data_IF_125030819779
#
_entry.id   IF_125030819779
#
_cell.length_a   1.000
_cell.length_b   1.000
_cell.length_c   1.000
_cell.angle_alpha   90.00
_cell.angle_beta   90.00
_cell.angle_gamma   90.00
#
_symmetry.space_group_name_H-M   'P 1'
#
loop_
_entity.id
_entity.type
_entity.pdbx_description
1 polymer ?
#
# COMPACT_ATOMS: atom_id res chain seq x y z
N UNK A 1 16.53 20.56 -5.49
CA UNK A 1 17.66 19.52 -4.69
C UNK A 1 18.46 19.06 -6.05
N UNK A 2 19.96 19.23 -6.14
CA UNK A 2 20.44 18.28 -7.08
C UNK A 2 20.02 16.86 -6.46
N UNK A 3 20.61 16.00 -7.50
CA UNK A 3 20.90 14.31 -7.48
C UNK A 3 21.66 13.90 -6.67
N UNK A 4 22.86 14.64 -6.50
CA UNK A 4 24.14 14.48 -5.72
C UNK A 4 23.94 14.91 -4.42
N UNK A 5 22.94 16.26 -4.21
CA UNK A 5 22.57 16.31 -2.80
C UNK A 5 21.73 15.23 -2.40
N UNK A 6 20.42 14.71 -3.38
CA UNK A 6 19.65 13.36 -2.72
C UNK A 6 20.58 12.19 -2.61
N UNK A 7 21.29 12.01 -3.21
CA UNK A 7 22.10 10.91 -3.21
C UNK A 7 22.70 10.92 -1.09
N UNK A 8 23.41 12.05 -1.35
CA UNK A 8 24.09 12.71 0.05
C UNK A 8 23.52 12.16 1.39
N UNK A 9 22.40 12.57 0.68
CA UNK A 9 21.11 12.84 1.78
C UNK A 9 20.84 11.20 2.45
N UNK A 10 20.23 10.36 2.09
CA UNK A 10 20.65 8.83 1.83
C UNK A 10 21.75 8.33 2.08
N UNK A 11 22.70 8.72 2.08
CA UNK A 11 23.72 8.52 2.45
C UNK A 11 24.90 7.57 1.24
N UNK A 12 24.31 8.12 -0.34
CA UNK A 12 25.25 7.04 -0.92
C UNK A 12 26.29 8.61 -1.50
N UNK A 13 27.66 7.95 -2.39
CA UNK A 13 28.44 8.65 -2.69
C UNK A 13 27.48 9.72 -3.63
N UNK A 14 28.47 10.75 -4.29
CA UNK A 14 27.52 11.93 -4.85
C UNK A 14 27.59 11.29 -6.60
N UNK A 15 28.62 10.44 -6.71
CA UNK A 15 28.68 9.73 -8.23
C UNK A 15 28.65 8.24 -8.12
N UNK A 16 27.61 7.85 -7.44
CA UNK A 16 27.33 6.47 -7.07
C UNK A 16 25.81 6.49 -8.11
N UNK A 17 25.79 5.29 -8.74
CA UNK A 17 24.04 5.35 -8.87
C UNK A 17 23.57 4.06 -8.72
N UNK A 18 22.77 4.07 -7.42
CA UNK A 18 22.33 3.61 -6.58
C UNK A 18 21.08 2.55 -6.96
N UNK A 19 21.15 1.69 -6.85
CA UNK A 19 19.39 0.75 -7.22
C UNK A 19 18.37 0.91 -6.51
N UNK A 20 17.53 1.45 -7.31
CA UNK A 20 16.02 1.40 -6.37
C UNK A 20 15.92 0.98 -5.34
N UNK A 21 16.26 -0.48 -4.99
CA UNK A 21 15.79 -1.24 -3.73
C UNK A 21 17.35 -0.93 -2.78
N UNK A 22 17.90 -0.27 -3.39
CA UNK A 22 19.33 0.25 -2.28
C UNK A 22 18.98 1.73 -1.83
N UNK A 23 18.32 2.41 -2.58
CA UNK A 23 17.94 3.55 -2.39
C UNK A 23 16.45 3.29 -1.61
N UNK A 24 15.78 2.32 -2.00
CA UNK A 24 14.11 1.98 -0.74
C UNK A 24 15.12 1.80 0.96
N UNK A 25 15.94 0.54 0.59
CA UNK A 25 16.94 0.35 1.91
C UNK A 25 16.94 1.62 3.12
N UNK A 26 18.03 2.28 2.38
CA UNK A 26 18.91 3.74 2.55
C UNK A 26 17.66 4.66 3.05
N UNK A 27 16.92 4.85 2.53
CA UNK A 27 15.46 5.46 2.77
C UNK A 27 14.49 5.60 4.01
N UNK A 28 14.61 3.84 4.35
CA UNK A 28 13.77 3.54 5.68
C UNK A 28 14.83 2.86 6.70
N UNK A 29 15.77 3.46 6.39
CA UNK A 29 17.17 3.30 7.81
C UNK A 29 16.98 4.90 8.07
N UNK A 30 17.31 5.89 7.09
CA UNK A 30 16.98 7.17 7.29
C UNK A 30 16.18 7.88 7.84
N UNK A 31 14.83 7.31 7.66
CA UNK A 31 13.49 7.62 8.18
C UNK A 31 13.57 7.41 9.66
N UNK A 32 13.90 6.19 9.67
CA UNK A 32 14.11 5.78 11.00
C UNK A 32 15.13 6.44 12.31
N UNK A 33 15.87 6.96 12.17
CA UNK A 33 16.94 7.45 12.39
C UNK A 33 16.30 8.76 12.53
N UNK A 34 15.56 9.46 11.98
CA UNK A 34 15.10 11.63 11.64
C UNK A 34 13.48 10.64 11.98
N UNK A 35 12.81 9.69 12.96
CA UNK A 35 11.21 9.74 13.04
C UNK A 35 11.41 10.57 14.40
N UNK A 36 10.31 11.43 14.04
CA UNK A 36 10.27 12.49 15.49
C UNK A 36 9.53 11.98 16.79
N UNK A 37 9.29 10.47 16.89
CA UNK A 37 9.13 10.11 17.83
C UNK A 37 10.18 9.75 19.02
N UNK A 38 11.25 9.44 18.27
CA UNK A 38 12.88 9.28 18.89
C UNK A 38 13.24 10.20 19.44
N UNK A 39 12.17 11.64 19.27
CA UNK A 39 13.44 12.78 19.99
C UNK A 39 12.51 13.66 20.82
N UNK A 40 12.60 14.26 21.65
CA UNK A 40 12.40 14.68 23.09
C UNK A 40 11.14 15.94 22.07
N UNK A 41 10.40 16.82 23.02
CA UNK A 41 9.93 17.84 22.28
C UNK A 41 10.58 18.46 21.58
N UNK A 42 11.58 19.44 22.28
CA UNK A 42 12.13 20.57 22.14
C UNK A 42 13.05 20.09 20.54
N UNK A 43 13.60 18.98 20.51
CA UNK A 43 14.26 18.21 19.07
C UNK A 43 13.25 18.26 18.05
N UNK A 44 12.16 17.80 18.02
CA UNK A 44 10.88 17.40 17.50
C UNK A 44 10.83 18.06 15.87
N UNK A 45 11.27 19.42 16.03
CA UNK A 45 10.78 20.44 14.87
C UNK A 45 12.11 20.11 13.88
N UNK A 46 13.46 19.72 14.61
CA UNK A 46 14.63 19.74 13.83
C UNK A 46 14.40 17.81 13.61
N UNK A 47 14.00 17.06 13.79
CA UNK A 47 13.87 15.67 13.84
C UNK A 47 12.41 15.36 11.97
N UNK A 48 11.62 16.29 12.75
CA UNK A 48 10.66 16.36 11.31
C UNK A 48 11.20 17.08 9.81
N UNK A 49 12.28 18.30 10.07
CA UNK A 49 12.76 18.90 8.94
C UNK A 49 13.79 18.15 8.05
N UNK A 50 14.46 16.92 9.13
CA UNK A 50 15.12 16.40 8.52
C UNK A 50 14.59 15.02 7.94
N UNK A 51 13.69 14.18 8.60
CA UNK A 51 12.53 13.95 7.99
C UNK A 51 11.82 14.06 6.46
N UNK A 52 11.92 15.36 6.37
CA UNK A 52 11.34 15.98 5.14
C UNK A 52 12.26 16.12 4.03
N UNK A 53 13.05 16.17 4.39
CA UNK A 53 14.46 16.42 3.51
C UNK A 53 14.82 14.94 2.72
N UNK A 54 14.48 14.48 3.71
CA UNK A 54 14.84 12.34 3.35
C UNK A 54 13.59 12.07 2.82
N UNK A 55 12.70 12.57 2.66
CA UNK A 55 11.33 12.67 1.53
C UNK A 55 11.72 13.19 0.46
N UNK A 56 11.93 14.01 0.54
CA UNK A 56 12.36 14.52 -0.96
C UNK A 56 13.54 14.05 -1.82
N UNK A 57 14.69 14.08 -1.22
CA UNK A 57 15.29 13.07 -1.73
C UNK A 57 14.90 12.16 -2.45
N UNK A 58 14.53 10.80 -1.92
CA UNK A 58 13.96 10.18 -2.23
C UNK A 58 12.59 9.72 -3.19
N UNK A 59 11.49 10.57 -3.11
CA UNK A 59 11.17 10.96 -4.47
C UNK A 59 12.09 11.12 -5.94
N UNK A 60 12.65 12.43 -5.84
CA UNK A 60 13.72 12.63 -6.21
C UNK A 60 14.15 11.76 -7.26
N UNK A 61 14.92 10.55 -6.44
CA UNK A 61 15.83 9.81 -6.99
C UNK A 61 14.43 8.23 -7.37
N UNK A 62 13.73 8.00 -7.22
CA UNK A 62 12.90 7.24 -7.76
C UNK A 62 12.51 7.84 -8.66
N UNK A 63 12.24 9.45 -9.07
CA UNK A 63 11.86 10.03 -10.08
C UNK A 63 12.45 9.45 -11.39
N UNK A 64 14.20 9.85 -11.20
CA UNK A 64 14.98 9.72 -11.85
C UNK A 64 15.70 8.73 -12.07
N UNK A 65 15.28 7.24 -12.03
CA UNK A 65 15.47 6.18 -11.54
C UNK A 65 14.64 5.65 -12.73
N UNK A 66 13.31 6.24 -13.26
CA UNK A 66 12.01 5.59 -13.77
C UNK A 66 12.12 6.94 -15.07
N UNK A 67 13.24 6.41 -16.25
CA UNK A 67 13.76 7.10 -17.32
C UNK A 67 12.93 8.31 -17.78
N UNK A 68 13.61 8.98 -18.44
CA UNK A 68 13.78 10.18 -19.38
C UNK A 68 12.60 10.76 -19.36
N UNK A 69 11.51 10.15 -20.02
CA UNK A 69 10.04 10.69 -19.94
C UNK A 69 9.17 10.62 -19.02
N UNK A 70 9.17 12.18 -18.54
CA UNK A 70 8.24 12.65 -17.94
C UNK A 70 8.72 14.61 -17.37
N UNK A 71 8.57 14.93 -18.29
CA UNK A 71 9.01 16.34 -17.50
C UNK A 71 7.90 16.87 -16.18
N UNK A 72 8.91 17.59 -15.53
CA UNK A 72 7.79 18.36 -14.01
C UNK A 72 7.26 17.97 -13.15
N UNK A 73 8.18 18.06 -11.86
CA UNK A 73 8.03 18.06 -10.48
C UNK A 73 7.04 18.88 -10.25
N UNK A 74 5.82 17.87 -9.98
CA UNK A 74 4.31 18.41 -9.61
C UNK A 74 4.45 18.66 -8.34
N UNK A 75 4.88 19.86 -7.60
CA UNK A 75 4.34 20.03 -6.28
C UNK A 75 2.90 20.42 -6.21
N UNK A 76 2.09 19.47 -6.15
CA UNK A 76 1.14 19.39 -5.72
C UNK A 76 0.79 19.66 -4.18
N UNK A 77 0.39 20.98 -4.05
CA UNK A 77 -0.16 21.48 -3.06
C UNK A 77 -1.20 20.92 -2.80
N UNK A 78 -1.21 20.93 -1.44
CA UNK A 78 -2.62 19.82 -0.82
C UNK A 78 -3.55 20.85 -0.86
N UNK A 79 -4.54 20.91 -1.63
CA UNK A 79 -5.68 21.04 -1.65
C UNK A 79 -6.53 19.95 -2.04
N UNK A 80 -7.44 19.60 -1.21
CA UNK A 80 -8.25 18.11 -1.51
C UNK A 80 -9.27 18.27 -3.06
N UNK A 81 -8.73 18.00 -3.96
CA UNK A 81 -9.20 18.01 -5.10
C UNK A 81 -8.58 16.53 -5.80
N UNK A 82 -9.86 15.84 -5.58
CA UNK A 82 -9.95 14.85 -7.06
C UNK A 82 -8.08 13.46 -7.45
N UNK A 83 -8.06 12.36 -6.97
CA UNK A 83 -7.45 11.41 -7.56
C UNK A 83 -7.20 11.57 -8.82
N UNK A 84 -6.21 11.84 -9.50
CA UNK A 84 -6.05 12.11 -10.56
C UNK A 84 -5.36 10.11 -11.00
N UNK A 85 -6.27 9.75 -11.88
CA UNK A 85 -6.13 8.37 -12.48
C UNK A 85 -5.58 8.41 -13.83
N UNK A 86 -3.97 7.91 -13.37
CA UNK A 86 -3.10 7.85 -14.53
C UNK A 86 -3.34 6.19 -15.42
N UNK A 87 -3.47 7.11 -16.41
CA UNK A 87 -3.96 5.94 -17.54
C UNK A 87 -2.53 5.61 -17.87
N UNK A 88 -2.28 3.90 -18.42
CA UNK A 88 -1.33 3.67 -19.23
C UNK A 88 -0.48 2.34 -18.50
N UNK A 89 -0.93 1.27 -18.83
CA UNK A 89 0.51 0.09 -17.96
C UNK A 89 -0.46 -1.36 -18.75
N UNK A 90 -0.32 -1.92 -19.63
CA UNK A 90 -0.68 -3.12 -19.97
C UNK A 90 -0.69 -4.09 -18.78
N UNK A 91 -1.28 -4.07 -17.70
CA UNK A 91 -1.23 -4.47 -16.75
C UNK A 91 -2.42 -5.91 -17.16
N UNK A 92 -1.55 -7.01 -17.02
CA UNK A 92 -2.54 -8.58 -16.65
C UNK A 92 -3.97 -8.75 -15.81
N UNK A 93 -4.94 -7.59 -15.82
CA UNK A 93 -5.76 -7.62 -14.76
C UNK A 93 -6.45 -8.44 -13.96
N UNK A 94 -6.12 -9.90 -14.86
CA UNK A 94 -6.35 -11.44 -14.76
C UNK A 94 -5.72 -11.65 -13.32
N UNK A 95 -4.67 -11.15 -13.04
CA UNK A 95 -3.45 -12.02 -11.61
C UNK A 95 -4.27 -11.16 -10.56
N UNK A 96 -4.56 -9.83 -10.82
CA UNK A 96 -4.92 -9.37 -9.64
C UNK A 96 -6.32 -9.43 -8.86
N UNK A 97 -7.12 -10.00 -9.87
CA UNK A 97 -8.47 -10.33 -9.89
C UNK A 97 -9.09 -11.67 -9.17
N UNK A 98 -8.31 -12.84 -9.98
CA UNK A 98 -8.11 -13.95 -9.31
C UNK A 98 -8.63 -14.13 -7.91
N UNK A 99 -7.31 -13.91 -6.94
CA UNK A 99 -6.94 -14.26 -5.89
C UNK A 99 -9.03 -13.74 -4.93
N UNK A 100 -9.41 -12.42 -5.00
CA UNK A 100 -10.42 -12.13 -4.58
C UNK A 100 -11.48 -12.77 -5.23
N UNK A 101 -11.79 -13.39 -6.48
CA UNK A 101 -12.90 -14.21 -6.84
C UNK A 101 -13.36 -15.33 -5.95
N UNK A 102 -11.69 -15.96 -5.85
CA UNK A 102 -11.96 -17.22 -4.99
C UNK A 102 -12.19 -17.12 -4.05
N UNK A 103 -11.89 -15.89 -2.85
CA UNK A 103 -12.54 -16.01 -1.70
C UNK A 103 -13.66 -15.56 -1.39
N UNK A 104 -14.34 -14.94 -2.38
CA UNK A 104 -16.06 -14.95 -2.57
C UNK A 104 -16.76 -16.23 -2.76
N UNK A 105 -16.04 -16.97 -3.93
CA UNK A 105 -16.78 -18.09 -4.41
C UNK A 105 -16.58 -19.27 -3.18
N UNK A 106 -15.60 -18.91 -2.65
CA UNK A 106 -14.85 -20.08 -1.30
C UNK A 106 -15.91 -19.89 -0.04
N UNK A 107 -16.27 -18.73 0.36
CA UNK A 107 -17.05 -18.74 1.06
C UNK A 107 -18.77 -19.15 1.82
N UNK A 108 -19.14 -18.33 0.12
CA UNK A 108 -20.67 -18.85 -0.27
C UNK A 108 -20.60 -20.61 -0.58
N UNK A 109 -19.98 -21.19 -1.32
CA UNK A 109 -20.24 -22.83 -1.40
C UNK A 109 -19.79 -23.27 -0.18
N UNK A 110 -19.06 -22.94 0.79
CA UNK A 110 -18.53 -23.81 1.92
C UNK A 110 -19.88 -23.96 3.10
N UNK A 111 -19.93 -22.14 3.52
CA UNK A 111 -20.92 -22.41 3.83
C UNK A 111 -22.87 -22.50 4.26
N UNK A 112 -23.05 -22.42 2.75
CA UNK A 112 -24.44 -22.75 2.00
C UNK A 112 -24.90 -24.52 2.87
N UNK A 113 -23.62 -24.89 2.18
CA UNK A 113 -24.03 -26.61 1.86
C UNK A 113 -24.36 -26.90 3.51
N UNK A 114 -23.41 -26.34 4.58
CA UNK A 114 -23.22 -27.44 5.97
C UNK A 114 -24.75 -27.07 6.35
N UNK A 115 -25.28 -25.63 6.52
CA UNK A 115 -26.43 -25.34 7.12
C UNK A 115 -27.67 -25.74 6.47
N UNK A 116 -27.70 -25.78 5.35
CA UNK A 116 -28.74 -26.73 4.51
C UNK A 116 -29.16 -28.16 5.23
N UNK A 117 -28.11 -28.96 4.88
CA UNK A 117 -27.65 -30.16 5.54
C UNK A 117 -28.38 -30.13 7.06
N UNK A 118 -28.02 -29.34 7.94
CA UNK A 118 -28.32 -29.26 9.14
C UNK A 118 -29.72 -28.86 9.45
N UNK A 119 -30.39 -28.50 8.50
CA UNK A 119 -31.76 -27.97 8.75
C UNK A 119 -32.55 -29.09 8.52
N UNK A 120 -32.18 -29.52 7.38
CA UNK A 120 -32.91 -30.91 6.76
C UNK A 120 -32.76 -32.09 7.87
N UNK A 121 -31.82 -32.47 8.51
CA UNK A 121 -31.59 -33.24 9.30
C UNK A 121 -32.58 -32.62 10.69
N UNK A 122 -32.33 -31.76 10.95
CA UNK A 122 -33.43 -31.38 12.37
C UNK A 122 -34.63 -31.33 11.74
N UNK A 123 -35.40 -30.62 10.98
CA UNK A 123 -36.55 -31.12 10.50
C UNK A 123 -37.07 -32.51 9.84
N UNK A 124 -36.17 -33.48 9.75
CA UNK A 124 -35.99 -34.70 9.87
C UNK A 124 -36.68 -35.82 11.35
N UNK A 125 -35.68 -34.85 12.34
CA UNK A 125 -35.65 -35.83 13.60
C UNK A 125 -36.83 -34.87 14.30
N UNK A 126 -37.52 -33.69 13.95
CA UNK A 126 -38.74 -32.86 14.23
C UNK A 126 -39.23 -32.83 13.58
N UNK A 127 -40.73 -33.66 13.15
CA UNK A 127 -41.61 -33.91 12.12
C UNK A 127 -42.93 -32.84 13.35
N UNK A 128 -43.30 -31.33 12.96
CA UNK A 128 -43.88 -31.02 13.14
C UNK A 128 -45.58 -31.37 13.33
N UNK A 129 -45.72 -31.94 14.06
CA UNK A 129 -47.15 -32.45 14.01
C UNK A 129 -47.71 -31.25 14.00
N UNK A 130 -49.08 -30.67 13.07
CA UNK A 130 -50.15 -29.99 12.70
C UNK A 130 -51.09 -30.84 13.75
N UNK A 131 -51.41 -29.61 14.34
CA UNK A 131 -53.17 -30.48 15.27
C UNK A 131 -54.65 -29.96 14.70
N UNK A 132 -54.19 -29.47 13.48
CA UNK A 132 -55.55 -28.75 13.00
C UNK A 132 -55.31 -29.67 11.17
N UNK A 133 -54.57 -30.91 10.76
CA UNK A 133 -55.05 -31.79 10.33
C UNK A 133 -55.47 -33.13 10.75
N UNK A 134 -56.42 -33.53 10.76
CA UNK A 134 -56.80 -35.02 11.02
C UNK A 134 -56.23 -36.18 10.56
#
# INVERSE_FOLDING_TARGET
>A
MQGDEAKVLLGFPPNSRPTLSQVKAAYRKKVWESHPDLFPLHEKPGAESKFKLISEAYTYLQTGAKGEDSASATYARVVRTGVPRAHGGRSNRALIQIPFLFIILGTVGLGGLNATRAYKKQKEAHPSHNPFLP
#
